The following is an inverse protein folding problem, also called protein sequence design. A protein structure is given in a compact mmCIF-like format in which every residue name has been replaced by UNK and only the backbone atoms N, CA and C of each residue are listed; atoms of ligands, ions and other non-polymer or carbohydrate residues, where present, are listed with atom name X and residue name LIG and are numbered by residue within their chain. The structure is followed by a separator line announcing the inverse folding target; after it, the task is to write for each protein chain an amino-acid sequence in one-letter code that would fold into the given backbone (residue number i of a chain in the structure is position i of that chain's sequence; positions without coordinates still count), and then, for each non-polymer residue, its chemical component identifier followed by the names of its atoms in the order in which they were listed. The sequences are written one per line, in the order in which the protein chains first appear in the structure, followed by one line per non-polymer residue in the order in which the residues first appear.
data_IF_717823666623
#
_entry.id   IF_717823666623
#
_cell.length_a   1.000
_cell.length_b   1.000
_cell.length_c   1.000
_cell.angle_alpha   90.00
_cell.angle_beta   90.00
_cell.angle_gamma   90.00
#
_symmetry.space_group_name_H-M   'P 1'
#
loop_
_entity.id
_entity.type
_entity.pdbx_description
1 polymer ?
#
# COMPACT_ATOMS: atom_id res chain seq x y z
N UNK A 1 -1.93 -4.74 -8.27
CA UNK A 1 -2.08 -5.90 -7.08
C UNK A 1 -1.43 -6.93 -8.21
N UNK A 2 -1.10 -7.97 -7.65
CA UNK A 2 -0.77 -9.42 -8.49
C UNK A 2 -2.13 -9.86 -9.13
N UNK A 3 -2.04 -10.19 -10.95
CA UNK A 3 -3.14 -10.84 -11.31
C UNK A 3 -3.53 -11.93 -11.13
N UNK A 4 -2.63 -12.98 -10.60
CA UNK A 4 -2.83 -14.22 -10.39
C UNK A 4 -1.75 -15.19 -9.12
N UNK A 5 -1.85 -15.79 -9.00
CA UNK A 5 -1.01 -16.75 -7.49
C UNK A 5 -0.67 -18.00 -8.03
N UNK A 6 0.53 -18.13 -8.28
CA UNK A 6 1.15 -19.54 -8.35
C UNK A 6 1.57 -20.11 -7.15
N UNK A 7 1.02 -21.20 -6.15
CA UNK A 7 1.60 -21.86 -5.94
C UNK A 7 2.16 -23.58 -6.07
N UNK A 8 3.65 -23.43 -5.70
CA UNK A 8 4.24 -24.72 -5.51
C UNK A 8 4.63 -25.62 -4.34
N UNK A 9 3.62 -26.88 -4.52
CA UNK A 9 4.05 -27.68 -3.51
C UNK A 9 5.51 -28.63 -3.77
N UNK A 10 6.15 -28.63 -2.80
CA UNK A 10 7.59 -29.65 -2.54
C UNK A 10 7.71 -30.03 -1.35
N UNK A 11 8.52 -31.49 -1.64
CA UNK A 11 8.67 -32.38 -0.19
C UNK A 11 9.02 -33.15 -1.03
N UNK A 12 9.62 -34.30 0.20
CA UNK A 12 10.32 -35.76 -0.26
C UNK A 12 8.96 -36.25 -0.94
N UNK A 13 9.29 -37.77 -1.26
CA UNK A 13 8.27 -38.99 -2.45
C UNK A 13 7.54 -39.12 -0.92
N UNK A 14 6.20 -39.49 -1.41
CA UNK A 14 5.10 -39.86 -0.24
C UNK A 14 4.98 -38.80 1.10
N UNK A 15 5.16 -37.81 1.05
CA UNK A 15 4.24 -37.07 1.77
C UNK A 15 3.34 -36.67 1.19
N UNK A 16 2.53 -36.73 0.42
CA UNK A 16 0.86 -36.88 0.16
C UNK A 16 0.79 -35.18 -0.44
N UNK A 17 1.94 -35.02 -1.25
CA UNK A 17 1.66 -33.17 -2.10
C UNK A 17 0.68 -33.53 -2.83
N UNK A 18 0.45 -34.82 -4.38
CA UNK A 18 -0.53 -35.16 -4.67
C UNK A 18 -2.06 -35.31 -4.30
N UNK A 19 -1.75 -35.93 -3.38
CA UNK A 19 -3.24 -36.36 -1.94
C UNK A 19 -3.48 -34.74 -2.02
N UNK A 20 -2.89 -33.97 -1.32
CA UNK A 20 -3.30 -32.49 -0.90
C UNK A 20 -3.94 -31.77 -2.10
N UNK A 21 -3.68 -32.07 -2.93
CA UNK A 21 -4.39 -30.94 -4.45
C UNK A 21 -5.28 -31.60 -4.64
N UNK A 22 -5.76 -32.85 -5.29
CA UNK A 22 -6.94 -34.26 -5.22
C UNK A 22 -8.05 -33.73 -4.34
N UNK A 23 -7.63 -33.97 -2.91
CA UNK A 23 -8.48 -33.40 -1.88
C UNK A 23 -9.23 -32.46 -1.21
N UNK A 24 -8.12 -30.84 -2.35
CA UNK A 24 -8.90 -29.62 -2.57
C UNK A 24 -10.03 -29.85 -3.59
N UNK A 25 -9.74 -30.51 -4.69
CA UNK A 25 -10.67 -30.41 -5.93
C UNK A 25 -11.69 -31.23 -6.17
N UNK A 26 -11.46 -32.69 -5.57
CA UNK A 26 -12.43 -33.75 -5.34
C UNK A 26 -13.43 -33.53 -3.66
N UNK A 27 -12.47 -32.55 -2.63
CA UNK A 27 -13.59 -32.76 -1.66
C UNK A 27 -13.20 -34.65 -1.13
N UNK A 28 -12.91 -35.28 -1.85
CA UNK A 28 -12.57 -36.62 -1.00
C UNK A 28 -11.14 -36.64 -1.58
N UNK A 29 -10.52 -38.05 -0.41
CA UNK A 29 -9.93 -38.38 -0.70
C UNK A 29 -9.49 -39.73 -1.46
N UNK A 30 -7.91 -39.40 -2.61
CA UNK A 30 -8.55 -40.28 -3.56
C UNK A 30 -8.22 -41.43 -3.83
N UNK A 31 -8.35 -42.41 -3.93
CA UNK A 31 -8.36 -44.01 -3.92
C UNK A 31 -7.07 -44.51 -4.61
N UNK A 32 -6.57 -43.59 -6.07
CA UNK A 32 -5.43 -43.85 -6.37
C UNK A 32 -4.47 -42.38 -6.64
N UNK A 33 -3.31 -42.36 -5.78
CA UNK A 33 -2.40 -41.15 -6.52
C UNK A 33 -1.67 -41.39 -7.29
N UNK A 34 -1.57 -40.31 -8.51
CA UNK A 34 -0.69 -40.48 -10.07
C UNK A 34 0.58 -39.62 -9.02
N UNK A 35 1.43 -40.01 -9.58
CA UNK A 35 2.66 -39.31 -9.42
C UNK A 35 3.01 -38.16 -9.47
N UNK A 36 1.93 -37.14 -10.21
CA UNK A 36 1.96 -35.85 -10.54
C UNK A 36 0.11 -35.76 -10.49
N UNK A 37 0.15 -34.35 -10.09
CA UNK A 37 -1.06 -33.99 -10.40
C UNK A 37 -0.98 -32.98 -11.24
N UNK A 38 -2.30 -32.70 -12.30
CA UNK A 38 -1.86 -31.62 -13.86
C UNK A 38 -1.81 -30.38 -12.53
N UNK A 39 -1.41 -29.59 -13.54
CA UNK A 39 -1.71 -28.02 -12.79
C UNK A 39 -3.21 -27.54 -12.77
N UNK A 40 -3.75 -27.02 -11.28
CA UNK A 40 -4.98 -26.78 -11.32
C UNK A 40 -4.99 -25.25 -11.21
N UNK A 41 -5.99 -24.70 -11.91
CA UNK A 41 -6.81 -23.21 -12.25
C UNK A 41 -7.51 -23.26 -10.79
N UNK A 42 -7.79 -22.83 -9.43
CA UNK A 42 -9.23 -21.93 -9.18
C UNK A 42 -9.40 -20.91 -9.54
N UNK A 43 -10.49 -20.41 -9.95
CA UNK A 43 -11.14 -18.94 -10.78
C UNK A 43 -11.07 -18.08 -9.72
N UNK A 44 -10.99 -17.06 -9.91
CA UNK A 44 -11.16 -15.80 -8.94
C UNK A 44 -12.49 -15.74 -8.21
N UNK A 45 -13.27 -16.00 -8.96
CA UNK A 45 -14.89 -16.06 -8.24
C UNK A 45 -15.35 -17.05 -7.16
N UNK A 46 -14.36 -18.04 -6.75
CA UNK A 46 -14.10 -19.22 -5.67
C UNK A 46 -13.28 -18.59 -4.62
N UNK A 47 -12.23 -18.14 -5.18
CA UNK A 47 -11.05 -17.92 -3.89
C UNK A 47 -11.55 -16.22 -3.12
N UNK A 48 -11.46 -16.50 -1.45
CA UNK A 48 -11.93 -15.38 -0.43
C UNK A 48 -10.96 -13.77 -1.09
N UNK A 49 -10.05 -13.82 -2.00
CA UNK A 49 -9.44 -13.08 -2.23
C UNK A 49 -9.40 -11.94 -4.10
N UNK A 50 -10.60 -13.07 -4.67
CA UNK A 50 -11.17 -13.02 -6.01
C UNK A 50 -9.74 -12.94 -6.77
N UNK A 51 -8.59 -13.92 -6.42
CA UNK A 51 -7.01 -13.21 -7.37
C UNK A 51 -7.33 -14.97 -8.00
N UNK A 52 -7.29 -15.33 -9.34
CA UNK A 52 -6.86 -16.78 -9.98
C UNK A 52 -5.65 -17.02 -8.97
N UNK A 53 -5.66 -18.77 -8.60
CA UNK A 53 -4.74 -19.31 -8.07
C UNK A 53 -4.58 -20.76 -8.67
N UNK A 54 -3.19 -20.82 -9.26
CA UNK A 54 -2.27 -21.51 -9.87
C UNK A 54 -1.77 -22.56 -8.47
N UNK A 55 -2.07 -24.19 -8.56
CA UNK A 55 -1.65 -25.02 -7.96
C UNK A 55 -1.02 -26.17 -8.71
N UNK A 56 0.83 -26.07 -7.99
CA UNK A 56 1.38 -26.90 -9.52
C UNK A 56 1.99 -27.96 -7.89
N UNK A 57 1.99 -29.19 -8.89
CA UNK A 57 2.48 -30.50 -7.79
C UNK A 57 4.11 -30.35 -8.38
N UNK A 58 4.70 -31.17 -7.65
CA UNK A 58 6.62 -31.20 -7.77
C UNK A 58 6.40 -33.11 -8.05
N UNK A 59 7.43 -33.37 -8.61
CA UNK A 59 7.48 -35.26 -8.32
C UNK A 59 9.18 -35.21 -9.23
N UNK A 60 10.13 -35.67 -8.14
CA UNK A 60 11.54 -36.02 -8.60
C UNK A 60 11.61 -37.05 -9.11
N UNK A 61 10.18 -37.69 -9.59
CA UNK A 61 10.46 -38.99 -10.08
C UNK A 61 10.22 -38.73 -12.05
N UNK A 62 9.72 -37.90 -12.07
CA UNK A 62 8.57 -36.96 -13.33
C UNK A 62 9.70 -35.90 -13.67
N UNK A 63 10.02 -35.00 -12.81
CA UNK A 63 10.96 -33.99 -12.86
C UNK A 63 12.64 -33.76 -12.71
N UNK A 64 13.24 -33.28 -13.38
CA UNK A 64 14.71 -33.07 -13.63
C UNK A 64 14.90 -31.74 -12.47
N UNK A 65 15.92 -32.09 -11.90
CA UNK A 65 16.30 -30.78 -11.31
C UNK A 65 15.96 -29.46 -11.85
N UNK A 66 16.47 -29.28 -12.98
CA UNK A 66 16.59 -27.73 -14.01
C UNK A 66 14.95 -27.69 -13.89
N UNK A 67 14.22 -28.53 -14.44
CA UNK A 67 12.51 -28.03 -14.19
C UNK A 67 12.48 -28.07 -13.25
N UNK A 68 12.80 -28.42 -12.02
CA UNK A 68 12.25 -28.54 -10.66
C UNK A 68 12.52 -26.97 -10.11
N UNK A 69 14.10 -26.07 -10.64
CA UNK A 69 14.19 -25.02 -9.89
C UNK A 69 13.44 -24.24 -11.16
N UNK A 70 13.24 -24.18 -12.04
CA UNK A 70 12.00 -23.39 -13.30
C UNK A 70 10.64 -23.27 -12.52
N UNK A 71 10.25 -23.97 -11.89
CA UNK A 71 9.14 -23.81 -11.12
C UNK A 71 8.72 -23.36 -10.01
N UNK A 72 10.26 -23.22 -9.48
CA UNK A 72 10.75 -22.78 -8.08
C UNK A 72 10.37 -21.14 -8.31
N UNK A 73 11.39 -20.97 -9.77
CA UNK A 73 11.67 -19.66 -10.28
C UNK A 73 10.19 -18.60 -10.31
N UNK A 74 8.99 -19.63 -11.22
CA UNK A 74 7.92 -19.02 -11.38
C UNK A 74 6.88 -19.03 -10.13
N UNK A 75 7.32 -19.41 -9.08
CA UNK A 75 6.55 -19.73 -7.98
C UNK A 75 6.01 -18.81 -7.50
N UNK A 76 5.10 -17.92 -6.97
CA UNK A 76 4.81 -16.50 -6.05
C UNK A 76 4.88 -17.22 -4.26
N UNK A 77 4.54 -18.12 -4.02
CA UNK A 77 4.59 -19.03 -2.63
C UNK A 77 5.31 -20.59 -2.73
N UNK A 78 6.12 -20.69 -2.07
CA UNK A 78 6.60 -22.67 -2.13
C UNK A 78 5.75 -23.21 -1.13
N UNK A 79 4.92 -24.26 -0.83
CA UNK A 79 4.46 -25.07 0.25
C UNK A 79 5.44 -26.50 0.40
N UNK A 80 6.15 -26.07 1.40
CA UNK A 80 7.07 -27.41 1.83
C UNK A 80 6.44 -28.58 2.47
N UNK A 81 6.35 -29.23 2.03
CA UNK A 81 5.51 -30.62 2.85
C UNK A 81 6.29 -31.80 3.10
N UNK A 82 5.72 -32.29 4.47
CA UNK A 82 6.22 -33.03 5.34
C UNK A 82 5.32 -33.96 5.58
N UNK A 83 5.96 -35.12 6.16
CA UNK A 83 5.21 -35.85 7.11
C UNK A 83 5.62 -36.01 8.08
N UNK A 84 4.20 -35.95 8.95
CA UNK A 84 4.31 -35.46 10.79
C UNK A 84 4.60 -36.94 11.40
N UNK A 85 4.49 -38.01 10.90
CA UNK A 85 5.33 -39.09 11.29
C UNK A 85 7.00 -39.60 10.99
N UNK A 86 7.00 -38.88 10.19
CA UNK A 86 8.87 -39.14 9.80
C UNK A 86 9.48 -38.31 10.23
N UNK A 87 10.15 -38.28 11.25
CA UNK A 87 11.04 -37.32 11.44
C UNK A 87 12.27 -36.90 10.25
N UNK A 88 12.65 -37.87 9.11
CA UNK A 88 13.50 -37.53 8.55
C UNK A 88 13.03 -36.86 7.13
N UNK A 89 11.88 -36.72 7.28
CA UNK A 89 10.99 -35.91 6.27
C UNK A 89 11.01 -34.08 6.72
N UNK A 90 11.17 -33.94 7.72
CA UNK A 90 11.20 -32.62 9.00
C UNK A 90 12.59 -32.14 8.32
N UNK A 91 13.70 -33.23 8.73
CA UNK A 91 15.05 -33.08 8.52
C UNK A 91 15.56 -32.26 7.20
N UNK A 92 15.12 -32.80 6.35
CA UNK A 92 14.89 -32.45 4.78
C UNK A 92 14.46 -31.21 4.49
N UNK A 93 13.77 -30.86 5.73
CA UNK A 93 13.10 -29.11 5.37
C UNK A 93 14.25 -28.17 5.36
N UNK A 94 14.93 -28.36 6.66
CA UNK A 94 16.42 -27.32 6.33
C UNK A 94 17.42 -28.24 5.71
N UNK A 95 17.82 -29.30 5.46
CA UNK A 95 18.93 -29.28 4.52
C UNK A 95 18.54 -29.52 2.94
N UNK A 96 17.62 -29.78 2.04
CA UNK A 96 17.32 -29.75 0.81
C UNK A 96 16.38 -28.89 0.65
N UNK A 97 15.05 -28.85 1.41
CA UNK A 97 14.35 -28.03 0.23
C UNK A 97 14.21 -26.54 0.65
N UNK A 98 14.41 -26.04 2.01
CA UNK A 98 14.41 -24.67 1.93
C UNK A 98 15.94 -24.10 1.19
N UNK A 99 17.12 -24.69 1.15
CA UNK A 99 17.90 -24.19 0.46
C UNK A 99 18.04 -24.09 -0.84
N UNK A 100 17.15 -25.31 -1.66
CA UNK A 100 16.56 -25.60 -2.87
C UNK A 100 15.80 -23.93 -3.47
N UNK A 101 14.75 -23.61 -2.71
CA UNK A 101 14.15 -22.86 -2.79
C UNK A 101 14.63 -21.36 -2.74
N UNK A 102 15.93 -21.51 -2.22
CA UNK A 102 16.19 -19.81 -1.95
C UNK A 102 17.45 -20.09 -2.90
N UNK A 103 17.47 -20.98 -3.67
CA UNK A 103 18.30 -20.76 -4.55
C UNK A 103 20.11 -20.52 -4.48
N UNK A 104 20.88 -20.75 -3.50
CA UNK A 104 21.79 -20.09 -3.06
C UNK A 104 22.23 -18.54 -2.96
N UNK A 105 20.84 -17.98 -3.00
CA UNK A 105 21.24 -16.50 -3.22
C UNK A 105 21.08 -15.71 -1.53
N UNK A 106 22.20 -15.18 -0.86
CA UNK A 106 22.03 -15.01 0.22
C UNK A 106 21.30 -13.49 -0.02
N UNK A 107 20.96 -12.47 -1.30
CA UNK A 107 20.99 -11.29 -1.33
C UNK A 107 19.74 -11.19 -2.31
N UNK A 108 18.24 -10.99 -2.08
CA UNK A 108 16.89 -10.78 -3.10
C UNK A 108 15.92 -11.18 -1.56
N UNK A 109 14.39 -10.54 -2.51
CA UNK A 109 13.59 -10.66 -1.85
C UNK A 109 13.21 -12.33 -2.31
N UNK A 110 13.07 -13.10 -1.13
CA UNK A 110 12.96 -14.31 -1.03
C UNK A 110 11.50 -14.99 -1.36
N UNK A 111 11.22 -15.76 -1.59
CA UNK A 111 9.90 -16.64 -2.16
C UNK A 111 9.27 -17.04 -1.06
N UNK A 112 7.80 -16.32 -0.40
CA UNK A 112 7.44 -16.68 0.86
C UNK A 112 7.24 -18.54 1.08
N UNK A 113 7.62 -19.55 2.09
CA UNK A 113 7.77 -20.60 2.59
C UNK A 113 6.30 -20.52 3.44
N UNK A 114 5.24 -21.68 3.31
CA UNK A 114 4.65 -22.29 3.83
C UNK A 114 4.82 -23.41 4.48
N UNK A 115 5.31 -23.68 5.87
CA UNK A 115 5.24 -25.63 6.04
C UNK A 115 3.92 -26.72 6.40
N UNK A 116 4.02 -27.38 5.62
CA UNK A 116 3.13 -28.07 5.58
C UNK A 116 2.75 -29.73 6.42
N UNK A 117 2.81 -29.86 7.58
CA UNK A 117 2.65 -31.05 8.35
C UNK A 117 1.51 -31.88 7.62
N UNK A 118 1.73 -32.81 6.96
CA UNK A 118 0.62 -33.62 6.17
C UNK A 118 0.42 -35.15 7.02
N UNK A 119 -0.66 -35.73 7.02
CA UNK A 119 -0.69 -36.73 7.68
C UNK A 119 -0.75 -36.76 8.83
N UNK A 120 -1.60 -36.13 9.30
CA UNK A 120 -1.82 -35.60 11.34
C UNK A 120 -2.60 -36.44 11.61
N UNK A 121 -3.23 -37.58 10.65
CA UNK A 121 -4.07 -38.48 11.14
C UNK A 121 -3.31 -39.64 11.97
N UNK A 122 -2.12 -39.89 11.50
CA UNK A 122 -1.01 -40.59 12.03
C UNK A 122 -0.55 -40.68 13.23
N UNK A 123 -0.56 -39.21 13.75
CA UNK A 123 0.19 -38.83 14.64
C UNK A 123 -0.87 -38.30 15.93
N UNK A 124 -0.96 -38.74 17.28
CA UNK A 124 -1.82 -38.06 18.09
C UNK A 124 -0.87 -36.64 18.42
N UNK A 125 -1.00 -35.12 18.61
CA UNK A 125 -0.20 -34.30 18.96
C UNK A 125 0.15 -33.37 17.64
N UNK A 126 0.45 -32.22 18.36
CA UNK A 126 1.01 -31.65 16.96
C UNK A 126 2.77 -31.86 16.89
N UNK A 127 2.86 -31.58 15.64
CA UNK A 127 4.42 -31.59 15.30
C UNK A 127 5.24 -30.02 15.34
N UNK A 128 4.60 -29.00 15.58
CA UNK A 128 5.23 -27.57 15.75
C UNK A 128 6.08 -27.63 16.50
N UNK A 129 6.28 -28.60 17.65
CA UNK A 129 7.81 -28.57 18.94
C UNK A 129 8.98 -28.89 17.82
N UNK A 130 8.83 -29.62 16.47
CA UNK A 130 9.61 -29.64 15.76
C UNK A 130 10.04 -29.14 14.90
N UNK A 131 9.08 -27.89 14.40
CA UNK A 131 9.40 -26.90 13.10
C UNK A 131 9.79 -25.84 13.54
N UNK A 132 9.20 -25.48 14.86
CA UNK A 132 9.46 -23.98 15.55
C UNK A 132 10.89 -23.83 15.40
N UNK A 133 11.90 -24.26 15.59
CA UNK A 133 13.34 -24.37 15.88
C UNK A 133 13.86 -23.62 14.04
N UNK A 134 13.09 -24.26 12.62
CA UNK A 134 12.86 -24.32 11.66
C UNK A 134 12.41 -22.92 11.40
N UNK A 135 10.99 -22.56 11.85
CA UNK A 135 10.83 -21.44 11.50
C UNK A 135 11.50 -19.92 11.94
N UNK A 136 12.24 -20.42 13.19
CA UNK A 136 13.04 -19.11 13.49
C UNK A 136 14.44 -18.99 13.21
N UNK A 137 14.79 -19.80 12.58
CA UNK A 137 16.10 -20.12 11.76
C UNK A 137 15.98 -19.13 10.23
N UNK A 138 14.66 -19.61 9.79
CA UNK A 138 14.10 -19.08 8.15
C UNK A 138 13.19 -17.85 8.29
N UNK A 139 13.78 -16.93 7.79
CA UNK A 139 12.66 -15.51 7.92
C UNK A 139 11.32 -15.70 6.97
N UNK A 140 12.02 -16.39 5.56
CA UNK A 140 10.98 -16.87 4.29
C UNK A 140 10.08 -17.81 4.86
N UNK A 141 9.80 -18.19 6.00
CA UNK A 141 8.74 -19.26 6.44
C UNK A 141 7.72 -18.29 7.19
N UNK A 142 6.54 -17.63 6.96
CA UNK A 142 5.76 -17.12 7.37
C UNK A 142 4.95 -17.78 8.02
N UNK A 143 4.48 -19.49 7.71
CA UNK A 143 3.23 -20.12 8.84
C UNK A 143 3.71 -21.51 8.60
N UNK A 144 3.39 -22.38 9.51
CA UNK A 144 2.95 -24.00 9.43
C UNK A 144 1.40 -24.29 9.61
N UNK A 145 0.82 -24.96 8.67
CA UNK A 145 -0.16 -25.89 8.49
C UNK A 145 -0.22 -27.06 8.55
N UNK A 146 -0.92 -27.93 10.17
CA UNK A 146 -0.98 -29.19 10.08
C UNK A 146 -2.24 -29.87 9.25
N UNK A 147 -1.79 -30.80 8.08
CA UNK A 147 -2.99 -31.02 7.66
C UNK A 147 -3.40 -32.48 7.38
N UNK A 148 -4.17 -33.18 6.79
CA UNK A 148 -4.60 -34.33 6.54
C UNK A 148 -5.48 -34.22 5.46
N UNK A 149 -4.82 -34.70 4.41
CA UNK A 149 -5.60 -35.36 3.18
C UNK A 149 -6.72 -36.02 3.16
N UNK A 150 -6.14 -37.26 4.31
CA UNK A 150 -7.23 -38.31 4.30
C UNK A 150 -8.63 -37.61 5.13
N UNK A 151 -8.25 -36.98 6.36
CA UNK A 151 -9.59 -36.59 6.97
C UNK A 151 -9.97 -35.32 6.31
N UNK A 152 -9.33 -34.55 5.11
CA UNK A 152 -9.69 -33.26 4.27
C UNK A 152 -9.46 -32.15 5.58
N UNK A 153 -8.36 -32.46 6.68
CA UNK A 153 -8.23 -31.57 7.66
C UNK A 153 -7.74 -30.63 7.35
N UNK A 154 -7.59 -29.10 7.39
CA UNK A 154 -6.83 -27.71 7.17
C UNK A 154 -6.63 -27.47 5.69
N UNK A 155 -7.00 -28.32 4.67
CA UNK A 155 -6.69 -28.65 3.20
C UNK A 155 -7.03 -26.72 2.65
N UNK A 156 -8.33 -26.32 2.90
CA UNK A 156 -8.56 -24.79 2.61
C UNK A 156 -7.84 -23.97 3.08
N UNK A 157 -7.48 -23.83 4.40
CA UNK A 157 -6.37 -23.23 5.11
C UNK A 157 -5.35 -23.07 4.25
N UNK A 158 -4.43 -24.51 4.09
CA UNK A 158 -3.35 -24.10 3.55
C UNK A 158 -3.16 -23.45 2.51
N UNK A 159 -4.40 -23.64 1.33
CA UNK A 159 -4.14 -22.81 0.18
C UNK A 159 -4.49 -21.33 0.64
N UNK A 160 -5.65 -21.09 1.40
CA UNK A 160 -5.40 -19.55 1.73
C UNK A 160 -4.32 -19.04 2.40
N UNK A 161 -3.76 -19.50 3.24
CA UNK A 161 -2.45 -18.81 3.99
C UNK A 161 -1.48 -18.51 2.96
N UNK A 162 -1.18 -19.83 1.92
CA UNK A 162 -0.47 -19.62 0.94
C UNK A 162 -0.74 -18.48 -0.04
N UNK A 163 -1.80 -18.09 -0.54
CA UNK A 163 -2.57 -16.89 -0.91
C UNK A 163 -2.34 -15.85 -0.46
N UNK A 164 -2.70 -15.50 1.05
CA UNK A 164 -2.50 -14.78 2.03
C UNK A 164 -1.17 -14.35 2.37
N UNK A 165 0.34 -15.21 2.34
CA UNK A 165 1.29 -14.89 2.45
C UNK A 165 1.68 -13.90 1.09
N UNK A 166 1.36 -14.00 -0.29
CA UNK A 166 1.44 -13.72 -1.25
C UNK A 166 1.05 -12.13 -1.33
N UNK A 167 -0.35 -12.04 -1.17
CA UNK A 167 -1.47 -10.72 -1.24
C UNK A 167 -0.90 -9.76 0.08
N UNK A 168 -0.33 -10.25 0.58
CA UNK A 168 -0.38 -9.61 1.85
C UNK A 168 0.70 -9.71 3.08
N UNK A 169 2.08 -9.55 2.22
CA UNK A 169 3.74 -9.80 2.65
C UNK A 169 3.64 -9.35 4.25
N UNK A 170 4.30 -10.45 4.81
CA UNK A 170 4.87 -9.73 6.09
C UNK A 170 6.05 -8.87 5.84
N UNK A 171 7.41 -9.18 5.81
CA UNK A 171 8.22 -8.77 5.53
C UNK A 171 8.42 -7.34 5.26
N UNK A 172 7.86 -6.63 4.53
CA UNK A 172 7.93 -5.10 4.26
C UNK A 172 7.50 -4.34 5.19
N UNK A 173 6.49 -5.10 6.25
CA UNK A 173 5.50 -4.01 7.17
C UNK A 173 6.59 -4.45 8.68
N UNK A 174 7.36 -5.56 8.73
CA UNK A 174 7.85 -5.50 9.91
C UNK A 174 8.75 -6.54 10.01
N UNK A 175 9.51 -6.00 10.97
CA UNK A 175 10.71 -6.85 11.27
C UNK A 175 10.53 -7.89 13.17
N UNK A 176 10.84 -9.03 12.59
CA UNK A 176 10.40 -9.98 13.75
C UNK A 176 11.56 -10.13 14.48
N UNK A 177 12.68 -9.73 14.76
CA UNK A 177 13.70 -10.02 15.30
C UNK A 177 13.68 -8.40 16.14
N UNK A 178 13.60 -7.20 15.65
CA UNK A 178 13.17 -6.16 16.74
C UNK A 178 12.17 -5.96 17.21
N UNK A 179 11.04 -6.76 16.55
CA UNK A 179 9.34 -6.66 16.99
C UNK A 179 8.99 -5.28 16.64
N UNK A 180 9.44 -4.78 15.54
CA UNK A 180 9.43 -3.06 15.19
C UNK A 180 8.54 -3.23 14.07
N UNK A 181 7.68 -2.04 13.25
CA UNK A 181 7.22 -1.98 12.33
C UNK A 181 8.88 -1.49 11.58
N UNK A 182 9.06 -1.66 10.29
CA UNK A 182 10.08 -1.20 9.72
C UNK A 182 9.74 0.20 9.33
N UNK A 183 10.89 0.52 9.27
CA UNK A 183 10.95 2.76 8.64
C UNK A 183 10.23 2.99 7.78
N UNK A 184 10.07 2.19 6.66
CA UNK A 184 8.93 2.33 5.40
C UNK A 184 7.75 1.84 5.70
N UNK A 185 7.43 1.30 6.87
CA UNK A 185 5.74 1.30 6.96
C UNK A 185 5.07 1.79 8.16
N UNK A 186 6.35 2.25 9.00
CA UNK A 186 6.22 3.28 9.99
C UNK A 186 5.85 4.81 9.48
N UNK A 187 6.52 5.10 8.24
CA UNK A 187 6.20 6.58 7.29
C UNK A 187 5.18 6.64 6.54
N UNK A 188 4.75 5.74 5.80
CA UNK A 188 3.75 5.04 5.12
C UNK A 188 2.50 5.75 6.12
N UNK A 189 2.24 4.92 7.44
CA UNK A 189 1.35 4.78 8.07
C UNK A 189 1.26 6.33 9.27
N UNK A 190 2.55 7.22 9.29
CA UNK A 190 2.55 8.18 9.68
C UNK A 190 1.61 9.58 8.44
N UNK A 191 1.97 9.02 7.70
CA UNK A 191 1.48 10.26 6.52
C UNK A 191 -0.25 9.65 6.45
N UNK A 192 -0.47 8.60 6.69
CA UNK A 192 -1.76 8.21 6.71
C UNK A 192 -2.33 8.85 8.06
N UNK A 193 -1.71 8.58 9.52
CA UNK A 193 -2.05 9.43 10.47
C UNK A 193 -2.40 10.98 9.81
N UNK A 194 -1.42 11.59 9.53
CA UNK A 194 -1.49 13.01 9.47
C UNK A 194 -2.61 13.51 8.10
N UNK A 195 -2.89 12.23 7.02
CA UNK A 195 -4.17 12.70 6.69
C UNK A 195 -5.41 12.24 7.34
N UNK A 196 -5.40 11.92 7.97
CA UNK A 196 -6.52 11.88 8.51
C UNK A 196 -6.85 12.70 9.74
N UNK A 197 -5.76 13.13 10.34
CA UNK A 197 -5.97 14.04 11.99
C UNK A 197 -6.67 15.42 10.86
N UNK A 198 -7.90 16.04 11.24
CA UNK A 198 -8.57 17.23 10.37
C UNK A 198 -8.11 18.34 10.95
N UNK A 199 -8.06 18.43 12.17
CA UNK A 199 -8.00 19.32 13.22
C UNK A 199 -6.64 19.58 13.47
N UNK A 200 -5.27 18.66 13.19
CA UNK A 200 -3.94 18.91 12.97
C UNK A 200 -3.21 19.04 14.82
N UNK A 201 -4.74 18.73 15.48
CA UNK A 201 -3.81 18.44 16.78
C UNK A 201 -3.00 17.33 17.59
N UNK A 202 -2.77 16.21 16.66
CA UNK A 202 -2.09 15.27 16.47
C UNK A 202 -2.29 14.44 17.19
N UNK A 203 -3.52 14.06 17.17
CA UNK A 203 -4.43 12.82 17.36
C UNK A 203 -6.00 12.97 17.20
N UNK A 204 -6.30 11.65 16.91
CA UNK A 204 -7.07 11.43 16.27
C UNK A 204 -8.65 11.09 17.41
N UNK A 205 -9.45 12.33 17.09
CA UNK A 205 -10.69 12.30 17.07
C UNK A 205 -11.24 10.60 16.83
N UNK A 206 -12.78 10.45 17.76
CA UNK A 206 -14.02 9.87 17.57
C UNK A 206 -14.35 9.75 16.15
N UNK A 207 -14.77 10.51 15.77
CA UNK A 207 -15.03 10.96 14.30
C UNK A 207 -13.89 10.81 13.39
N UNK A 208 -12.73 11.61 13.84
CA UNK A 208 -11.42 11.12 12.33
C UNK A 208 -11.55 9.73 12.41
N UNK A 209 -11.46 8.59 13.92
CA UNK A 209 -11.56 7.69 14.10
C UNK A 209 -12.67 6.28 12.84
N UNK A 210 -14.06 6.72 13.16
CA UNK A 210 -15.24 6.57 12.50
C UNK A 210 -14.29 6.99 10.94
N UNK A 211 -14.27 8.14 10.93
CA UNK A 211 -14.08 8.56 9.09
C UNK A 211 -13.11 7.93 8.56
N UNK A 212 -12.23 7.61 9.09
CA UNK A 212 -11.14 6.21 8.60
C UNK A 212 -11.37 5.26 8.86
N UNK A 213 -12.36 4.63 9.55
CA UNK A 213 -12.71 3.50 9.48
C UNK A 213 -13.21 3.06 8.46
N UNK A 214 -15.04 3.74 8.43
CA UNK A 214 -15.12 3.91 7.28
C UNK A 214 -14.67 4.20 5.68
N UNK A 215 -13.57 4.37 6.05
CA UNK A 215 -12.75 5.13 4.51
C UNK A 215 -12.35 3.53 4.07
N UNK A 216 -11.77 3.06 4.66
CA UNK A 216 -10.32 1.91 5.01
C UNK A 216 -11.38 0.76 4.66
N UNK A 217 -12.81 0.38 5.88
CA UNK A 217 -13.42 -1.37 5.76
C UNK A 217 -14.67 -0.58 5.96
N UNK A 218 -15.14 0.47 5.14
CA UNK A 218 -17.02 0.34 4.64
C UNK A 218 -17.61 0.82 5.80
N UNK A 219 -17.38 0.51 6.90
CA UNK A 219 -18.35 0.82 8.25
C UNK A 219 -17.48 1.32 9.43
N UNK A 220 -17.81 2.37 10.30
CA UNK A 220 -17.59 2.68 11.68
C UNK A 220 -17.35 1.44 12.73
N UNK A 221 -16.80 2.19 13.59
CA UNK A 221 -16.84 0.91 14.86
C UNK A 221 -17.76 1.42 16.04
N UNK A 222 -18.38 0.56 16.26
CA UNK A 222 -18.91 0.29 17.57
C UNK A 222 -18.62 1.42 18.78
N UNK A 223 -19.30 2.45 19.40
CA UNK A 223 -18.42 3.22 20.63
C UNK A 223 -17.39 2.22 21.60
N UNK A 224 -18.12 0.94 21.69
CA UNK A 224 -17.55 0.18 22.99
C UNK A 224 -16.43 -0.31 22.20
N UNK A 225 -16.09 -0.40 21.09
CA UNK A 225 -15.53 -1.21 20.39
C UNK A 225 -14.02 0.06 20.16
N UNK A 226 -14.47 0.78 19.68
CA UNK A 226 -13.38 2.18 20.13
C UNK A 226 -12.62 2.29 21.80
N UNK A 227 -13.71 2.19 22.52
CA UNK A 227 -12.98 2.58 24.51
C UNK A 227 -12.27 1.12 24.05
N UNK A 228 -12.21 -0.10 24.09
CA UNK A 228 -11.39 -1.17 23.88
C UNK A 228 -10.46 -1.54 23.21
N UNK A 229 -10.58 -0.63 22.16
CA UNK A 229 -9.05 0.03 21.45
C UNK A 229 -8.43 0.46 22.27
N UNK A 230 -8.56 1.86 22.72
CA UNK A 230 -8.35 3.04 23.36
C UNK A 230 -7.22 2.31 24.35
N UNK A 231 -8.08 1.57 25.04
CA UNK A 231 -7.72 0.72 26.75
C UNK A 231 -6.75 0.09 26.54
N UNK A 232 -6.83 -0.78 24.89
CA UNK A 232 -5.56 -1.38 24.88
C UNK A 232 -4.64 -0.93 24.51
N UNK A 233 -4.33 0.17 23.86
CA UNK A 233 -3.70 1.52 23.47
C UNK A 233 -2.56 1.81 25.02
N UNK A 234 -3.45 2.72 25.89
CA UNK A 234 -3.28 2.94 27.32
C UNK A 234 -2.48 1.76 27.81
N UNK A 235 -2.56 0.63 27.87
CA UNK A 235 -1.93 -0.10 28.66
C UNK A 235 -0.57 -0.03 28.27
N UNK A 236 -0.59 -0.33 26.83
CA UNK A 236 0.74 -0.70 26.29
C UNK A 236 1.58 0.63 25.89
N UNK A 237 1.36 1.75 25.67
CA UNK A 237 1.94 2.73 25.02
C UNK A 237 1.57 3.93 25.86
N UNK A 238 2.49 4.17 26.72
CA UNK A 238 2.39 6.03 27.56
C UNK A 238 2.23 7.01 26.54
N UNK A 239 0.91 8.00 26.64
CA UNK A 239 0.96 8.53 25.64
C UNK A 239 0.48 8.30 24.28
N UNK A 240 0.02 6.61 24.40
CA UNK A 240 -0.56 6.55 22.81
C UNK A 240 -2.06 6.83 23.15
N UNK A 241 -2.48 7.10 23.96
CA UNK A 241 -3.97 8.14 23.86
C UNK A 241 -3.89 9.49 24.84
N UNK A 242 -3.98 10.49 24.28
CA UNK A 242 -4.21 11.80 24.74
C UNK A 242 -5.50 12.31 24.60
N UNK A 243 -6.43 12.76 25.75
CA UNK A 243 -7.35 13.64 26.11
C UNK A 243 -8.18 12.49 25.60
N UNK A 244 -8.60 11.52 25.73
CA UNK A 244 -9.59 10.72 25.01
C UNK A 244 -9.28 10.33 23.48
N UNK A 245 -8.12 10.94 22.65
CA UNK A 245 -8.15 10.86 21.33
C UNK A 245 -6.60 10.22 21.27
N UNK A 246 -6.60 8.92 19.66
CA UNK A 246 -5.72 8.45 19.17
C UNK A 246 -4.27 8.99 18.80
N UNK A 247 -3.66 8.90 19.63
CA UNK A 247 -2.10 9.62 19.15
C UNK A 247 -1.29 9.03 18.43
N UNK A 248 -0.51 9.83 17.39
CA UNK A 248 0.06 8.75 16.57
C UNK A 248 1.08 7.27 16.99
N UNK A 249 1.74 7.74 18.29
CA UNK A 249 2.50 6.19 18.43
C UNK A 249 1.13 5.23 19.38
N UNK A 250 0.24 5.88 19.61
CA UNK A 250 -0.95 4.87 19.87
C UNK A 250 -1.77 4.29 17.86
N UNK A 251 -1.61 4.62 17.23
CA UNK A 251 -1.74 4.37 15.68
C UNK A 251 -0.94 3.20 15.47
N UNK A 252 0.75 3.32 15.68
CA UNK A 252 1.65 3.10 15.04
C UNK A 252 1.62 1.48 15.85
N UNK A 253 1.37 1.73 17.35
CA UNK A 253 1.13 0.48 18.05
C UNK A 253 -0.16 -0.50 18.01
N UNK A 254 -1.02 0.22 17.21
CA UNK A 254 -2.37 -0.84 17.11
C UNK A 254 -2.18 -1.55 15.97
N UNK A 255 -1.12 -1.05 14.83
CA UNK A 255 -0.58 -1.47 13.68
C UNK A 255 0.66 -2.53 13.50
N UNK A 256 1.25 -2.27 14.88
CA UNK A 256 1.96 -3.63 15.12
C UNK A 256 1.37 -4.53 15.79
N UNK A 257 0.35 -4.16 16.44
CA UNK A 257 -0.04 -5.04 17.33
C UNK A 257 -1.20 -6.29 16.43
N UNK A 258 -1.80 -5.84 15.35
CA UNK A 258 -2.36 -6.23 14.08
C UNK A 258 -1.48 -7.32 13.51
N UNK A 259 -0.43 -6.67 13.03
CA UNK A 259 0.88 -7.50 12.68
C UNK A 259 1.07 -8.99 13.66
N UNK A 260 1.22 -8.86 14.78
CA UNK A 260 1.42 -9.84 15.58
C UNK A 260 1.13 -10.56 16.04
N UNK A 261 -0.61 -10.39 16.04
CA UNK A 261 -1.87 -11.36 16.07
C UNK A 261 -2.42 -11.68 14.73
N UNK A 262 -1.22 -11.79 13.79
CA UNK A 262 -1.54 -12.43 12.25
C UNK A 262 -2.73 -11.65 11.75
N UNK A 263 -3.03 -10.52 11.78
CA UNK A 263 -3.96 -9.69 11.16
C UNK A 263 -3.29 -8.32 10.65
N UNK A 264 -2.24 -8.87 9.29
CA UNK A 264 -1.43 -8.21 9.05
C UNK A 264 -2.22 -7.65 7.54
N UNK A 265 -3.36 -8.51 7.39
CA UNK A 265 -4.15 -7.70 6.34
C UNK A 265 -4.81 -6.58 6.43
N UNK A 266 -5.13 -6.07 7.98
CA UNK A 266 -5.67 -5.01 8.45
C UNK A 266 -4.66 -3.80 8.28
N UNK A 267 -3.74 -4.08 8.49
CA UNK A 267 -2.71 -2.77 8.17
C UNK A 267 -2.39 -3.06 6.31
N UNK A 268 -2.50 -3.73 5.36
CA UNK A 268 -2.67 -3.99 4.10
C UNK A 268 -3.78 -3.14 3.36
N UNK A 269 -4.72 -3.32 3.96
CA UNK A 269 -6.44 -2.73 3.54
C UNK A 269 -6.03 -1.35 3.73
N UNK A 270 -5.14 -0.85 5.18
CA UNK A 270 -5.01 0.67 5.29
C UNK A 270 -4.14 1.14 4.27
N UNK A 271 -2.74 0.29 4.01
CA UNK A 271 -1.95 0.85 3.54
C UNK A 271 -2.35 0.98 1.76
N UNK A 272 -3.36 0.07 1.60
CA UNK A 272 -3.59 -0.05 -0.46
C UNK A 272 -5.15 1.08 -0.32
N UNK A 273 -5.81 1.29 0.68
CA UNK A 273 -6.74 2.49 0.74
C UNK A 273 -6.04 3.72 0.52
N UNK A 274 -4.90 4.07 0.42
CA UNK A 274 -4.29 5.42 0.50
C UNK A 274 -3.31 5.45 -0.62
N UNK A 275 -3.58 4.08 -1.47
CA UNK A 275 -2.56 3.91 -3.02
C UNK A 275 -1.52 3.82 -2.72
N UNK A 276 -0.48 2.83 -1.45
CA UNK A 276 0.69 2.47 -1.34
C UNK A 276 0.63 0.89 -2.09
N UNK A 277 1.60 0.50 -2.47
CA UNK A 277 1.69 -1.01 -2.76
C UNK A 277 2.76 -1.65 -2.21
N UNK A 278 2.92 -2.90 -2.79
CA UNK A 278 4.02 -3.63 -1.78
C UNK A 278 5.14 -3.77 -1.51
N UNK A 279 6.09 -2.38 -1.83
CA UNK A 279 7.02 -1.86 -2.22
C UNK A 279 7.16 -0.81 -0.65
N UNK A 280 5.75 -0.64 -0.27
CA UNK A 280 5.73 0.80 0.91
C UNK A 280 6.13 2.08 -0.33
N UNK A 281 5.63 2.03 -1.42
CA UNK A 281 5.57 3.41 -2.04
C UNK A 281 4.42 3.64 -2.78
N UNK A 282 3.97 4.58 -3.01
CA UNK A 282 2.57 5.12 -3.77
C UNK A 282 2.58 4.78 -4.90
N UNK A 283 1.65 3.96 -5.17
CA UNK A 283 1.67 3.82 -6.63
C UNK A 283 1.67 4.48 -7.62
N UNK A 284 2.38 4.17 -9.01
CA UNK A 284 2.20 5.48 -9.88
C UNK A 284 0.87 5.64 -10.57
N UNK A 285 -0.18 4.43 -10.57
CA UNK A 285 -1.06 4.43 -11.10
C UNK A 285 -2.24 5.46 -9.87
N UNK A 286 -1.83 5.66 -8.71
CA UNK A 286 -2.61 6.88 -7.69
C UNK A 286 -2.10 7.77 -7.98
N UNK A 287 -0.40 7.88 -8.21
CA UNK A 287 0.04 9.48 -8.39
C UNK A 287 0.23 9.91 -10.05
N UNK A 288 -0.23 9.14 -10.82
CA UNK A 288 -0.27 9.79 -12.31
C UNK A 288 -1.45 8.83 -13.29
N UNK A 289 -2.78 9.60 -12.81
CA UNK A 289 -3.89 8.73 -13.24
C UNK A 289 -4.38 9.35 -14.55
N UNK A 290 -4.82 8.20 -15.39
CA UNK A 290 -4.78 8.74 -17.08
C UNK A 290 -5.33 10.15 -16.71
N UNK A 291 -4.73 10.98 -17.97
CA UNK A 291 -5.70 12.36 -18.28
C UNK A 291 -5.32 12.69 -19.47
N UNK A 292 -6.05 12.96 -20.59
CA UNK A 292 -5.45 13.07 -22.07
C UNK A 292 -6.09 14.31 -22.13
N UNK A 293 -4.81 15.17 -22.76
CA UNK A 293 -4.89 16.97 -22.87
C UNK A 293 -4.90 16.69 -24.30
N UNK A 294 -5.35 17.03 -25.01
CA UNK A 294 -5.51 17.16 -26.64
C UNK A 294 -4.43 18.30 -26.92
N UNK A 295 -4.04 18.56 -27.95
CA UNK A 295 -3.23 19.71 -28.64
C UNK A 295 -4.19 21.13 -29.00
N UNK A 296 -3.99 22.04 -28.19
CA UNK A 296 -4.69 22.93 -28.31
C UNK A 296 -5.52 23.62 -27.26
N UNK A 297 -5.76 22.71 -26.02
CA UNK A 297 -6.30 22.71 -24.92
C UNK A 297 -5.46 23.01 -24.05
N UNK A 298 -6.31 23.47 -22.83
CA UNK A 298 -5.16 23.57 -21.47
C UNK A 298 -5.51 23.03 -20.69
N UNK A 299 -5.19 22.91 -19.35
CA UNK A 299 -5.51 22.32 -18.28
C UNK A 299 -6.09 23.30 -17.04
N UNK A 300 -7.22 23.09 -15.99
CA UNK A 300 -7.57 24.45 -15.03
C UNK A 300 -8.32 23.66 -13.78
N UNK A 301 -8.02 23.84 -12.60
CA UNK A 301 -8.27 23.68 -11.49
C UNK A 301 -9.76 23.78 -11.72
N UNK A 302 -10.59 23.07 -11.26
CA UNK A 302 -12.01 23.23 -11.41
C UNK A 302 -12.47 23.94 -10.06
N UNK A 303 -13.68 24.07 -9.64
CA UNK A 303 -14.26 24.19 -8.91
C UNK A 303 -14.04 23.18 -6.85
N UNK A 304 -14.12 22.20 -7.63
CA UNK A 304 -13.75 20.73 -6.52
C UNK A 304 -12.68 20.96 -6.20
N UNK A 305 -11.20 21.27 -7.39
CA UNK A 305 -9.84 21.56 -6.87
C UNK A 305 -10.29 22.55 -6.06
N UNK A 306 -10.28 23.70 -6.67
CA UNK A 306 -10.33 24.81 -5.53
C UNK A 306 -10.71 24.57 -4.25
N UNK A 307 -12.03 23.90 -4.26
CA UNK A 307 -12.41 24.38 -2.69
C UNK A 307 -11.40 23.01 -2.06
N UNK A 308 -10.89 22.17 -2.52
CA UNK A 308 -9.89 21.01 -1.73
C UNK A 308 -8.54 21.72 -1.49
N UNK A 309 -8.12 22.32 -1.84
CA UNK A 309 -6.89 23.05 -1.92
C UNK A 309 -7.05 24.24 -0.78
N UNK A 310 -8.32 25.12 -1.02
CA UNK A 310 -8.45 26.10 -0.34
C UNK A 310 -8.37 25.67 1.36
N UNK A 311 -9.16 24.28 1.89
CA UNK A 311 -9.83 23.31 2.74
C UNK A 311 -8.74 22.87 3.38
N UNK A 312 -7.31 22.94 2.50
CA UNK A 312 -5.95 22.46 2.78
C UNK A 312 -4.98 23.59 3.82
N UNK A 313 -5.04 24.64 2.69
CA UNK A 313 -4.93 26.12 3.35
C UNK A 313 -5.52 25.81 4.94
N UNK A 314 -6.40 26.59 4.77
CA UNK A 314 -7.35 26.81 6.03
C UNK A 314 -7.23 26.10 6.99
N UNK A 315 -7.14 24.31 6.84
CA UNK A 315 -6.66 23.47 7.93
C UNK A 315 -5.25 23.94 8.44
N UNK A 316 -4.25 24.24 7.83
CA UNK A 316 -3.00 24.68 8.07
C UNK A 316 -2.22 26.04 8.51
N UNK A 317 -3.20 27.12 8.20
CA UNK A 317 -3.44 28.34 8.47
C UNK A 317 -3.58 28.33 10.43
N UNK A 318 -3.39 27.96 11.07
CA UNK A 318 -3.08 28.11 12.23
C UNK A 318 -3.19 29.09 13.46
N UNK A 319 -2.70 30.22 12.87
CA UNK A 319 -2.85 31.45 13.36
C UNK A 319 -3.83 32.39 13.17
N UNK A 320 -4.88 31.70 11.81
CA UNK A 320 -5.74 32.42 11.15
C UNK A 320 -5.73 33.69 10.53
N UNK A 321 -3.92 33.92 10.38
CA UNK A 321 -3.86 35.39 9.79
C UNK A 321 -4.11 35.43 8.07
N UNK A 322 -4.65 34.46 7.75
CA UNK A 322 -4.82 34.52 6.04
C UNK A 322 -3.48 33.80 5.21
N UNK A 323 -2.57 33.93 5.91
CA UNK A 323 -1.11 33.39 5.25
C UNK A 323 -0.49 32.29 5.74
N UNK A 324 -0.12 31.18 4.82
CA UNK A 324 1.35 30.39 5.65
C UNK A 324 2.35 30.77 6.25
N UNK A 325 3.24 30.54 7.29
CA UNK A 325 4.11 30.55 7.75
C UNK A 325 5.68 29.66 6.90
N UNK A 326 6.32 30.10 7.03
CA UNK A 326 7.30 28.65 6.99
C UNK A 326 7.17 27.28 7.35
N UNK A 327 6.33 27.53 9.20
CA UNK A 327 6.62 25.99 10.05
C UNK A 327 5.05 25.39 9.42
N UNK A 328 4.39 26.42 9.00
CA UNK A 328 2.53 25.93 8.60
C UNK A 328 2.87 25.53 7.16
N UNK A 329 3.67 25.78 6.04
CA UNK A 329 3.88 25.48 4.86
C UNK A 329 4.95 24.07 4.99
N UNK A 330 5.54 24.25 6.03
CA UNK A 330 6.56 22.49 6.22
C UNK A 330 5.39 21.73 6.99
N UNK A 331 4.58 21.84 7.77
CA UNK A 331 3.76 21.33 8.57
C UNK A 331 2.67 20.30 7.16
N UNK A 332 2.34 21.17 6.35
CA UNK A 332 1.65 21.16 4.77
C UNK A 332 1.76 19.73 4.15
N UNK A 333 3.75 20.28 3.78
CA UNK A 333 4.51 19.07 3.15
C UNK A 333 5.08 18.10 3.83
N UNK A 334 4.35 17.90 5.02
CA UNK A 334 5.15 16.72 6.00
C UNK A 334 4.32 15.92 5.62
N UNK A 335 3.20 15.31 4.43
CA UNK A 335 2.66 14.39 3.83
C UNK A 335 3.36 14.07 2.37
N UNK A 336 4.57 15.01 1.93
CA UNK A 336 5.28 15.20 0.64
C UNK A 336 6.37 13.54 0.92
N UNK A 337 7.13 13.69 -0.27
CA UNK A 337 8.09 12.67 -0.02
C UNK A 337 9.92 14.15 0.32
N UNK A 338 8.88 15.14 -0.58
CA UNK A 338 10.21 16.32 -0.04
C UNK A 338 9.06 17.53 -0.48
N UNK A 339 9.91 18.65 -0.07
CA UNK A 339 9.05 20.11 -0.18
C UNK A 339 9.06 20.14 -1.92
N UNK A 340 7.36 20.25 -2.23
CA UNK A 340 6.98 20.22 -3.86
C UNK A 340 7.41 21.92 -4.52
N UNK A 341 7.41 22.84 -3.38
CA UNK A 341 7.54 24.53 -3.47
C UNK A 341 9.21 24.51 -3.32
N UNK A 342 9.80 25.02 -4.48
CA UNK A 342 11.50 25.44 -3.65
C UNK A 342 11.27 27.43 -3.48
N UNK A 343 12.76 27.39 -2.91
CA UNK A 343 12.32 28.81 -2.83
C UNK A 343 11.88 30.10 -3.73
N UNK A 344 11.68 30.08 -5.05
CA UNK A 344 11.70 30.40 -6.04
C UNK A 344 10.02 30.85 -5.87
N UNK A 345 8.88 30.33 -5.01
CA UNK A 345 7.98 30.15 -4.85
C UNK A 345 7.87 31.84 -4.27
N UNK A 346 8.56 32.21 -3.40
CA UNK A 346 8.56 33.60 -3.48
C UNK A 346 8.95 34.70 -4.44
N UNK A 347 9.35 34.23 -5.22
CA UNK A 347 9.39 35.30 -6.80
C UNK A 347 8.24 34.86 -7.79
N UNK A 348 7.08 33.61 -7.40
CA UNK A 348 6.47 33.34 -8.39
C UNK A 348 5.33 34.05 -8.12
N UNK A 349 5.03 33.70 -6.68
CA UNK A 349 3.26 34.22 -6.83
C UNK A 349 3.37 35.43 -5.45
N UNK A 350 2.27 36.02 -5.33
CA UNK A 350 2.14 37.22 -4.97
C UNK A 350 1.97 36.89 -2.93
N UNK A 351 3.50 37.64 -2.20
CA UNK A 351 3.21 37.31 -0.27
C UNK A 351 3.07 38.48 0.21
N UNK A 352 2.71 38.29 1.54
CA UNK A 352 2.29 39.14 1.95
C UNK A 352 3.38 39.01 3.08
N UNK A 353 4.32 39.68 3.48
CA UNK A 353 5.13 40.06 4.94
C UNK A 353 6.26 38.57 4.45
N UNK A 354 6.40 37.79 3.36
CA UNK A 354 7.26 36.59 3.51
C UNK A 354 6.49 35.73 3.13
N UNK A 355 5.11 35.60 3.50
CA UNK A 355 4.15 34.31 4.27
C UNK A 355 3.52 34.30 3.40
N UNK A 356 3.10 32.92 2.33
CA UNK A 356 2.58 32.31 1.37
C UNK A 356 0.59 32.93 1.36
N UNK A 357 0.62 34.12 1.09
CA UNK A 357 -1.40 34.25 1.43
C UNK A 357 -2.25 33.36 0.66
N UNK A 358 -3.80 33.24 1.00
CA UNK A 358 -4.70 31.98 0.08
C UNK A 358 -4.80 32.28 -1.15
N UNK A 359 -4.82 33.74 -1.47
CA UNK A 359 -4.90 33.87 -2.62
C UNK A 359 -3.51 33.70 -3.27
N UNK A 360 -2.12 34.07 -3.31
CA UNK A 360 -0.42 33.38 -3.63
C UNK A 360 -0.83 31.81 -3.45
N UNK A 361 -1.31 31.20 -2.79
CA UNK A 361 -1.46 29.55 -2.95
C UNK A 361 -2.25 29.33 -3.72
N UNK A 362 -3.57 30.01 -3.87
CA UNK A 362 -4.09 29.38 -5.26
C UNK A 362 -3.99 29.71 -6.53
N UNK A 363 -3.12 30.68 -6.47
CA UNK A 363 -2.20 31.11 -7.90
C UNK A 363 -1.20 30.15 -8.17
N UNK A 364 -0.25 29.58 -7.59
CA UNK A 364 0.81 28.90 -7.25
C UNK A 364 0.07 27.44 -7.64
N UNK A 365 -1.03 26.56 -7.06
CA UNK A 365 -1.70 25.53 -7.62
C UNK A 365 -2.22 25.96 -9.36
N UNK A 366 -3.06 27.03 -9.39
CA UNK A 366 -3.46 27.17 -10.78
C UNK A 366 -2.32 27.19 -11.77
N UNK A 367 -1.07 28.01 -11.30
CA UNK A 367 0.40 28.04 -12.51
C UNK A 367 0.63 26.67 -12.17
N UNK A 368 0.97 25.73 -11.46
CA UNK A 368 1.33 24.47 -11.18
C UNK A 368 0.44 22.77 -12.02
N UNK A 369 -0.92 22.95 -12.52
CA UNK A 369 -2.39 22.74 -13.21
C UNK A 369 -2.13 23.46 -14.67
N UNK A 370 -1.61 24.12 -14.78
CA UNK A 370 -2.10 25.17 -16.20
C UNK A 370 -0.62 24.52 -16.65
N UNK A 371 0.94 24.71 -15.89
CA UNK A 371 2.27 24.23 -16.45
C UNK A 371 2.34 22.89 -16.93
N UNK A 372 1.81 21.69 -15.57
CA UNK A 372 2.17 20.53 -15.19
C UNK A 372 1.30 19.69 -14.79
N UNK A 373 0.12 19.11 -15.88
CA UNK A 373 -0.72 18.99 -15.07
C UNK A 373 -0.72 18.09 -14.31
N UNK A 374 0.31 17.00 -14.68
CA UNK A 374 0.86 15.62 -14.50
C UNK A 374 1.28 15.86 -12.80
N UNK A 375 2.36 17.20 -12.63
CA UNK A 375 2.44 17.23 -11.52
C UNK A 375 1.39 17.73 -10.23
N UNK A 376 0.56 18.43 -10.65
CA UNK A 376 -0.74 18.82 -10.17
C UNK A 376 -1.36 17.67 -9.62
N UNK A 377 -1.19 16.81 -10.27
CA UNK A 377 -1.97 15.46 -9.82
C UNK A 377 -1.50 14.64 -8.89
N UNK A 378 -0.14 14.74 -9.03
CA UNK A 378 1.03 13.97 -8.16
C UNK A 378 0.72 14.56 -7.16
N UNK A 379 0.58 15.96 -6.77
CA UNK A 379 0.21 16.85 -5.53
C UNK A 379 -0.75 16.57 -4.61
N UNK A 380 -1.90 16.72 -5.96
CA UNK A 380 -3.22 15.82 -4.94
C UNK A 380 -3.16 14.43 -4.67
N UNK A 381 -2.68 13.95 -5.37
CA UNK A 381 -2.06 12.68 -4.45
C UNK A 381 -1.64 12.55 -3.15
N UNK A 382 -0.60 13.27 -3.21
CA UNK A 382 0.45 13.06 -2.08
C UNK A 382 -0.49 13.72 -1.07
N UNK A 383 -1.34 15.02 -1.11
CA UNK A 383 -2.56 15.43 0.27
C UNK A 383 -3.65 14.56 -0.18
N UNK A 384 -3.78 13.43 -0.61
CA UNK A 384 -5.08 12.30 -0.23
C UNK A 384 -6.39 12.61 -0.80
N UNK A 385 -6.55 13.85 -2.07
CA UNK A 385 -7.21 14.15 -2.59
C UNK A 385 -8.65 13.00 -2.58
N UNK A 386 -7.79 12.01 -3.34
CA UNK A 386 -8.82 10.78 -3.49
C UNK A 386 -9.77 10.29 -2.44
N UNK A 387 -9.08 10.09 -1.78
CA UNK A 387 -9.54 9.27 0.28
C UNK A 387 -10.51 10.39 0.66
N UNK A 388 -9.82 11.64 0.62
CA UNK A 388 -10.36 12.36 1.41
C UNK A 388 -11.84 13.58 0.93
N UNK A 389 -11.99 13.60 -0.27
CA UNK A 389 -12.95 13.66 -1.50
C UNK A 389 -13.74 12.78 -1.95
N UNK A 390 -13.70 11.22 -1.72
CA UNK A 390 -13.93 10.19 -2.03
C UNK A 390 -14.34 10.08 -3.39
N UNK A 391 -13.37 10.08 -4.12
CA UNK A 391 -13.64 10.09 -5.27
C UNK A 391 -12.23 9.36 -5.82
N UNK A 392 -12.71 8.76 -7.13
CA UNK A 392 -11.74 7.72 -7.87
C UNK A 392 -9.97 7.95 -8.36
N UNK A 393 -10.19 9.25 -8.24
CA UNK A 393 -8.78 9.78 -8.76
C UNK A 393 -8.75 11.29 -8.77
N UNK A 394 -7.20 12.05 -9.11
CA UNK A 394 -7.39 13.33 -8.70
C UNK A 394 -7.66 13.84 -9.71
N UNK A 395 -7.59 13.49 -10.84
CA UNK A 395 -8.51 13.79 -12.42
C UNK A 395 -9.64 14.35 -12.36
N UNK A 396 -10.53 14.38 -11.29
CA UNK A 396 -11.68 14.89 -11.14
C UNK A 396 -11.43 16.22 -10.89
N UNK A 397 -10.80 16.89 -10.14
CA UNK A 397 -10.02 17.97 -9.74
C UNK A 397 -9.93 19.23 -10.76
N UNK A 398 -9.53 18.57 -12.13
CA UNK A 398 -9.00 19.04 -13.71
C UNK A 398 -10.10 19.56 -14.39
N UNK A 399 -10.08 20.49 -14.96
CA UNK A 399 -10.87 20.62 -15.99
C UNK A 399 -9.82 21.17 -17.24
N UNK A 400 -10.17 19.92 -18.25
CA UNK A 400 -9.72 20.54 -19.58
C UNK A 400 -10.53 20.95 -20.34
N UNK A 401 -9.86 22.35 -20.84
CA UNK A 401 -10.27 23.49 -21.93
C UNK A 401 -10.90 23.26 -23.05
N UNK A 402 -11.71 23.49 -23.93
CA UNK A 402 -11.86 23.14 -25.39
C UNK A 402 -10.55 23.91 -26.09
N UNK A 403 -10.37 23.41 -27.31
CA UNK A 403 -9.38 24.13 -28.08
C UNK A 403 -9.58 25.10 -28.62
N UNK A 404 -8.33 25.36 -28.54
CA UNK A 404 -8.33 27.16 -28.68
C UNK A 404 -8.93 27.70 -29.96
N UNK A 405 -8.55 26.76 -31.21
CA UNK A 405 -8.85 27.37 -32.54
C UNK A 405 -10.97 27.49 -32.50
N UNK A 406 -11.02 26.89 -31.52
CA UNK A 406 -12.54 27.27 -31.69
C UNK A 406 -12.94 28.47 -30.91
N UNK A 407 -12.30 28.70 -29.93
CA UNK A 407 -12.53 29.74 -29.09
C UNK A 407 -11.76 30.88 -30.07
N UNK A 408 -11.10 31.31 -31.22
CA UNK A 408 -10.69 32.01 -32.00
C UNK A 408 -11.83 32.14 -32.73
N UNK A 409 -12.40 31.07 -33.47
CA UNK A 409 -13.64 30.81 -33.99
C UNK A 409 -14.83 32.01 -34.07
N UNK A 410 -15.34 31.29 -32.51
CA UNK A 410 -16.47 32.20 -31.87
C UNK A 410 -15.84 33.81 -31.31
N UNK A 411 -14.87 34.09 -31.50
CA UNK A 411 -14.45 35.02 -30.34
C UNK A 411 -14.96 35.17 -29.54
N UNK A 412 -14.81 34.32 -28.55
CA UNK A 412 -15.31 34.18 -26.98
C UNK A 412 -14.05 33.27 -26.34
N UNK A 413 -13.64 32.94 -25.12
CA UNK A 413 -13.11 31.73 -24.84
C UNK A 413 -13.54 31.78 -23.67
N UNK A 414 -13.83 30.59 -22.62
CA UNK A 414 -14.37 30.26 -21.34
C UNK A 414 -12.96 29.73 -20.64
N UNK A 415 -11.73 30.21 -20.71
CA UNK A 415 -10.69 30.01 -19.90
C UNK A 415 -10.63 31.16 -19.11
N UNK A 416 -10.12 30.46 -17.88
CA UNK A 416 -9.90 31.36 -16.58
C UNK A 416 -8.85 31.78 -16.88
N UNK A 417 -7.51 30.98 -17.49
CA UNK A 417 -6.36 31.04 -17.47
C UNK A 417 -5.76 31.59 -18.41
N UNK A 418 -4.81 32.46 -18.85
CA UNK A 418 -4.18 32.39 -19.67
C UNK A 418 -2.63 32.93 -19.74
N UNK A 419 -1.49 32.06 -20.69
CA UNK A 419 -0.03 32.38 -20.75
C UNK A 419 -0.26 33.19 -22.01
N UNK A 420 0.95 34.56 -20.89
CA UNK A 420 1.46 35.42 -21.89
C UNK A 420 3.02 35.24 -21.36
N UNK A 421 3.58 34.91 -22.81
CA UNK A 421 4.91 35.24 -23.06
C UNK A 421 5.74 36.66 -23.01
N UNK A 422 6.51 36.99 -22.15
CA UNK A 422 7.03 38.47 -21.97
C UNK A 422 8.65 38.07 -22.58
N UNK A 423 9.07 38.52 -24.16
CA UNK A 423 9.98 38.54 -24.73
C UNK A 423 10.60 40.05 -24.74
N UNK A 424 11.99 39.97 -24.82
CA UNK A 424 12.58 41.62 -25.45
C UNK A 424 14.64 41.26 -25.30
N UNK A 425 15.20 42.12 -25.54
CA UNK A 425 16.48 42.28 -25.22
C UNK A 425 16.66 42.22 -23.92
N UNK A 426 18.26 41.41 -23.62
CA UNK A 426 18.64 42.03 -22.30
C UNK A 426 18.74 43.18 -21.69
N UNK A 427 18.16 43.29 -20.59
CA UNK A 427 17.98 44.75 -19.69
C UNK A 427 17.36 45.47 -19.76
N UNK A 428 16.35 45.29 -20.70
CA UNK A 428 14.76 45.71 -20.81
C UNK A 428 14.16 45.42 -19.71
N UNK A 429 14.43 45.19 -18.87
CA UNK A 429 13.95 45.15 -17.43
C UNK A 429 12.53 44.21 -17.11
N UNK A 430 12.15 42.95 -18.30
CA UNK A 430 11.53 41.81 -17.79
C UNK A 430 11.10 41.42 -16.71
N UNK A 431 12.61 41.13 -16.07
CA UNK A 431 11.80 40.56 -14.88
C UNK A 431 11.42 41.42 -13.79
N UNK A 432 11.89 42.86 -13.75
CA UNK A 432 10.86 43.56 -12.97
C UNK A 432 9.66 43.97 -13.69
N UNK A 433 9.31 43.72 -14.77
CA UNK A 433 7.90 44.14 -15.17
C UNK A 433 6.98 42.68 -14.77
N UNK A 434 7.41 41.42 -14.84
CA UNK A 434 6.67 40.65 -13.80
C UNK A 434 6.65 40.67 -12.41
N UNK A 435 7.64 41.11 -11.55
CA UNK A 435 7.57 41.24 -10.33
C UNK A 435 6.98 42.94 -10.18
N UNK A 436 6.52 43.29 -10.67
CA UNK A 436 5.91 44.81 -10.50
C UNK A 436 4.28 44.26 -10.39
N UNK A 437 4.03 43.32 -11.09
CA UNK A 437 2.99 42.38 -11.04
C UNK A 437 2.34 41.53 -10.05
N UNK A 438 3.10 41.47 -9.67
CA UNK A 438 2.87 40.81 -8.28
C UNK A 438 2.89 41.79 -6.93
N UNK A 439 2.66 43.34 -7.48
CA UNK A 439 3.02 44.26 -6.47
C UNK A 439 4.51 45.05 -5.58
N UNK A 440 5.36 44.13 -6.29
CA UNK A 440 6.40 44.90 -5.55
C UNK A 440 7.61 46.00 -6.00
N UNK A 441 7.82 46.94 -5.18
CA UNK A 441 8.33 48.34 -5.57
C UNK A 441 9.73 47.65 -6.86
N UNK A 442 9.47 48.25 -7.31
CA UNK A 442 10.83 48.86 -8.14
C UNK A 442 11.77 49.50 -7.61
N UNK A 443 12.73 48.90 -6.75
CA UNK A 443 14.12 49.87 -6.06
C UNK A 443 14.95 50.13 -7.23
#
# INVERSE_FOLDING_TARGET
MKRDVRILLLGEAQVGKTSLILSLVGEEFPEEVPPRAEEITIPADVTPEKVPTHIVDSSEAEQTVEELQDEIHKANVVCVVYDVSEEATIEKIRTKWIPLVNGGTERGPRVPIILVGNKSDLRPGSSMEAVLPIMSQFPEIETCVECSAKNLRNISELFYYAQKAVLHPTAPLYDPETKQLRPACSQALTRIFRLSDQDLDQALSDEELNAFQKSCFGHPLAPQALDDVKMVVRKHVAGGVRDDRLTLDGFLFLNTLFIQRGRHETTWTILRRFGYGDALELSPDYLFPPLHVPPGCSTELNHFGYQFVQKVFEKHDQDRDGALSPAELQGLFSVFPAAPWGPQLLYTVRTEAGRLSLHGYLCQWTLVTYLDVQRCLEHLGYLGYPILCKQDSQAHAITVTREKTLDQEKGQTQRNVLLCKVVGARGVGKSSFLQAFLGRALG
#
